data_IF_559019651178
#
_entry.id   IF_559019651178
#
_cell.length_a   1.000
_cell.length_b   1.000
_cell.length_c   1.000
_cell.angle_alpha   90.00
_cell.angle_beta   90.00
_cell.angle_gamma   90.00
#
_symmetry.space_group_name_H-M   'P 1'
#
loop_
_entity.id
_entity.type
_entity.pdbx_description
1 polymer ?
#
# COMPACT_ATOMS: atom_id res chain seq x y z
N UNK A 1 5.96 -64.75 -13.23
CA UNK A 1 5.36 -65.23 -12.26
C UNK A 1 4.85 -64.06 -10.89
N UNK A 2 3.36 -64.08 -11.11
CA UNK A 2 2.92 -62.86 -10.28
C UNK A 2 2.53 -63.37 -8.87
N UNK A 3 3.06 -62.53 -7.96
CA UNK A 3 2.63 -62.35 -6.59
C UNK A 3 2.43 -61.30 -5.96
N UNK A 4 0.56 -60.93 -6.22
CA UNK A 4 0.00 -59.74 -5.67
C UNK A 4 -0.68 -60.70 -4.49
N UNK A 5 -0.81 -60.74 -3.43
CA UNK A 5 -1.88 -60.86 -2.17
C UNK A 5 -2.15 -59.62 -1.60
N UNK A 6 -3.05 -59.61 -1.92
CA UNK A 6 -3.79 -58.13 -1.31
C UNK A 6 -4.78 -59.25 0.27
N UNK A 7 -4.42 -57.85 1.38
CA UNK A 7 -5.14 -58.11 2.47
C UNK A 7 -5.43 -56.58 3.08
N UNK A 8 -6.60 -56.23 3.32
CA UNK A 8 -6.96 -55.54 4.11
C UNK A 8 -6.80 -54.76 5.56
N UNK A 9 -6.95 -53.11 5.44
CA UNK A 9 -7.56 -52.86 6.49
C UNK A 9 -7.22 -53.06 8.27
N UNK A 10 -6.85 -52.17 8.64
CA UNK A 10 -7.10 -51.67 10.06
C UNK A 10 -7.27 -50.15 10.87
N UNK A 11 -8.15 -49.35 10.31
CA UNK A 11 -8.36 -48.40 10.67
C UNK A 11 -8.20 -48.48 12.53
N UNK A 12 -7.51 -47.29 13.05
CA UNK A 12 -7.81 -47.25 14.85
C UNK A 12 -7.98 -45.92 14.95
N UNK A 13 -9.49 -45.05 15.37
CA UNK A 13 -9.43 -43.92 15.70
C UNK A 13 -9.04 -43.88 17.16
N UNK A 14 -8.53 -42.59 17.43
CA UNK A 14 -8.12 -42.70 18.42
C UNK A 14 -8.95 -40.97 19.00
N UNK A 15 -10.55 -41.36 19.36
CA UNK A 15 -10.74 -40.02 20.21
C UNK A 15 -10.24 -39.93 21.55
N UNK A 16 -9.83 -38.86 21.76
CA UNK A 16 -9.12 -38.21 22.67
C UNK A 16 -10.13 -37.55 23.63
N UNK A 17 -11.06 -37.66 24.52
CA UNK A 17 -12.09 -36.90 25.24
C UNK A 17 -11.81 -37.33 26.76
N UNK A 18 -10.50 -35.86 27.00
CA UNK A 18 -10.43 -35.73 28.29
C UNK A 18 -11.29 -34.90 28.48
N UNK A 19 -12.43 -34.93 30.11
CA UNK A 19 -13.48 -34.36 30.71
C UNK A 19 -12.65 -33.79 31.81
N UNK A 20 -12.14 -32.63 32.05
CA UNK A 20 -11.23 -31.93 33.09
C UNK A 20 -12.04 -30.89 34.16
N UNK A 21 -13.42 -30.72 34.67
CA UNK A 21 -14.28 -29.46 35.29
C UNK A 21 -13.72 -28.26 34.90
N UNK A 22 -14.13 -28.17 35.21
CA UNK A 22 -15.07 -26.02 34.99
C UNK A 22 -15.36 -25.88 36.57
N UNK A 23 -14.58 -24.72 36.48
CA UNK A 23 -15.10 -23.61 37.86
C UNK A 23 -14.88 -22.65 37.14
N UNK A 24 -16.42 -22.27 37.02
CA UNK A 24 -17.15 -20.88 36.38
C UNK A 24 -16.37 -19.66 37.44
N UNK A 25 -15.88 -18.60 36.29
CA UNK A 25 -15.75 -17.24 36.31
C UNK A 25 -15.30 -16.68 35.03
N UNK A 26 -16.42 -15.83 34.82
CA UNK A 26 -16.72 -15.31 33.23
C UNK A 26 -16.02 -14.37 33.17
N UNK A 27 -14.94 -14.46 32.37
CA UNK A 27 -14.47 -12.62 32.00
C UNK A 27 -14.28 -13.73 30.21
N UNK A 28 -15.03 -12.99 29.52
CA UNK A 28 -15.08 -13.56 28.06
C UNK A 28 -14.06 -13.05 27.21
N UNK A 29 -12.98 -14.63 26.87
CA UNK A 29 -12.18 -14.09 26.14
C UNK A 29 -12.29 -13.84 24.98
N UNK A 30 -13.02 -12.72 24.11
CA UNK A 30 -13.43 -12.13 23.19
C UNK A 30 -12.80 -11.61 22.48
N UNK A 31 -11.92 -11.37 22.13
CA UNK A 31 -10.61 -10.41 21.73
C UNK A 31 -9.18 -11.01 20.92
N UNK A 32 -9.58 -11.08 20.02
CA UNK A 32 -9.51 -10.15 19.06
C UNK A 32 -9.64 -10.42 17.53
N UNK A 33 -10.81 -10.35 17.47
CA UNK A 33 -11.42 -9.69 15.69
C UNK A 33 -10.47 -8.49 15.68
N UNK A 34 -9.87 -8.74 15.04
CA UNK A 34 -8.70 -7.01 14.46
C UNK A 34 -9.74 -6.53 13.05
N UNK A 35 -11.14 -5.86 13.78
CA UNK A 35 -11.49 -5.26 12.84
C UNK A 35 -10.54 -3.87 12.19
N UNK A 36 -9.66 -4.69 11.20
CA UNK A 36 -8.82 -3.74 10.06
C UNK A 36 -10.07 -3.31 9.52
N UNK A 37 -10.41 -1.63 9.66
CA UNK A 37 -11.30 -0.85 9.11
C UNK A 37 -10.22 -0.25 8.42
N UNK A 38 -9.99 -1.26 7.00
CA UNK A 38 -9.22 -0.47 5.76
C UNK A 38 -10.28 1.03 5.33
N UNK A 39 -9.35 2.03 5.05
CA UNK A 39 -10.25 2.86 4.64
C UNK A 39 -9.71 3.82 3.56
N UNK A 40 -10.23 3.66 2.49
CA UNK A 40 -9.46 4.64 1.04
C UNK A 40 -10.35 5.85 1.22
N UNK A 41 -9.55 6.94 0.92
CA UNK A 41 -10.23 8.36 0.82
C UNK A 41 -9.20 9.18 -0.15
N UNK A 42 -9.82 9.80 -1.20
CA UNK A 42 -9.21 10.58 -2.03
C UNK A 42 -9.12 11.97 -1.53
N UNK A 43 -7.82 12.72 -1.79
CA UNK A 43 -7.28 13.81 -1.66
C UNK A 43 -6.81 14.52 -2.96
N UNK A 44 -7.62 15.86 -2.99
CA UNK A 44 -6.81 16.77 -4.26
C UNK A 44 -6.15 17.81 -3.06
N UNK A 45 -4.50 17.52 -3.87
CA UNK A 45 -3.24 18.49 -3.17
C UNK A 45 -2.82 20.04 -4.36
N UNK A 46 -3.62 21.04 -3.62
CA UNK A 46 -3.06 22.12 -4.74
C UNK A 46 -1.22 22.11 -4.25
N UNK A 47 -1.17 23.16 -5.29
CA UNK A 47 0.07 24.03 -5.30
C UNK A 47 1.14 23.26 -6.30
N UNK A 48 1.01 22.20 -6.43
CA UNK A 48 1.80 21.41 -7.14
C UNK A 48 1.85 21.07 -8.78
N UNK A 49 0.33 21.08 -9.10
CA UNK A 49 0.29 21.19 -10.78
C UNK A 49 -0.96 21.90 -11.55
N UNK A 50 -1.04 22.87 -12.36
CA UNK A 50 -2.30 23.27 -12.69
C UNK A 50 -3.22 22.43 -13.20
N UNK A 51 -2.72 20.99 -13.72
CA UNK A 51 -3.44 19.78 -14.57
C UNK A 51 -3.79 19.05 -13.11
N UNK A 52 -3.46 19.56 -11.94
CA UNK A 52 -4.46 18.86 -10.82
C UNK A 52 -3.06 17.94 -10.38
N UNK A 53 -3.11 17.21 -9.22
CA UNK A 53 -2.48 16.34 -8.08
C UNK A 53 -3.85 15.75 -7.29
N UNK A 54 -3.76 14.70 -7.06
CA UNK A 54 -4.59 13.60 -6.37
C UNK A 54 -3.91 12.36 -5.77
N UNK A 55 -4.15 12.72 -4.40
CA UNK A 55 -3.66 11.12 -3.84
C UNK A 55 -5.12 10.61 -3.20
N UNK A 56 -4.72 8.64 -3.70
CA UNK A 56 -5.75 7.88 -3.06
C UNK A 56 -4.99 7.18 -2.14
N UNK A 57 -5.15 7.22 -0.50
CA UNK A 57 -4.73 7.01 0.60
C UNK A 57 -5.41 5.78 1.35
N UNK A 58 -4.50 5.25 1.84
CA UNK A 58 -5.32 3.69 2.38
C UNK A 58 -4.74 3.69 3.44
N UNK A 59 -5.95 3.86 4.75
CA UNK A 59 -5.58 3.90 6.28
C UNK A 59 -6.01 2.22 6.47
N UNK A 60 -4.91 2.07 7.69
CA UNK A 60 -5.13 0.90 8.44
C UNK A 60 -5.42 0.87 9.99
N UNK A 61 -6.62 0.49 10.40
CA UNK A 61 -6.94 0.78 12.04
C UNK A 61 -6.64 2.38 12.05
N UNK A 62 -7.49 3.26 11.28
CA UNK A 62 -7.20 4.97 11.32
C UNK A 62 -5.94 5.26 10.63
N UNK A 63 -4.67 4.57 11.02
CA UNK A 63 -3.45 5.24 10.44
C UNK A 63 -3.11 5.02 9.03
N UNK A 64 -2.44 5.79 8.29
CA UNK A 64 -1.76 6.03 7.12
C UNK A 64 -1.14 4.80 6.96
N UNK A 65 -1.53 3.98 5.75
CA UNK A 65 -0.87 2.39 5.58
C UNK A 65 0.20 3.06 4.26
N UNK A 66 -0.65 3.81 3.31
CA UNK A 66 -0.11 3.51 1.76
C UNK A 66 -0.97 4.84 1.03
N UNK A 67 -0.31 6.03 0.46
CA UNK A 67 -1.01 6.61 -0.76
C UNK A 67 -0.33 6.17 -2.10
N UNK A 68 -1.02 6.33 -3.46
CA UNK A 68 -0.77 6.61 -4.58
C UNK A 68 -0.65 7.95 -4.78
N UNK A 69 -0.24 9.12 -5.08
CA UNK A 69 -0.73 9.88 -6.32
C UNK A 69 0.22 9.93 -7.14
N UNK A 70 -1.08 10.85 -8.03
CA UNK A 70 -0.78 10.91 -8.89
C UNK A 70 -0.47 12.75 -9.29
N UNK A 71 0.33 12.94 -10.15
CA UNK A 71 0.57 14.25 -10.86
C UNK A 71 0.11 14.20 -12.29
N UNK A 72 -0.31 15.32 -12.41
CA UNK A 72 -0.91 15.42 -14.31
C UNK A 72 0.07 16.62 -14.85
N UNK A 73 0.29 16.71 -15.80
CA UNK A 73 0.98 17.84 -16.43
C UNK A 73 0.51 18.35 -18.09
N UNK A 74 0.92 19.16 -18.76
CA UNK A 74 0.64 19.39 -20.27
C UNK A 74 1.46 18.23 -21.02
N UNK A 75 2.73 18.05 -20.61
CA UNK A 75 3.79 16.97 -20.84
C UNK A 75 3.90 16.10 -20.40
N UNK A 76 3.00 15.37 -19.77
CA UNK A 76 3.46 14.23 -18.73
C UNK A 76 2.96 14.29 -17.76
N UNK A 77 3.06 12.94 -16.84
CA UNK A 77 2.39 12.24 -15.67
C UNK A 77 3.41 11.86 -14.84
N UNK A 78 3.32 11.68 -13.03
CA UNK A 78 4.01 11.43 -12.70
C UNK A 78 3.07 10.59 -11.41
N UNK A 79 3.46 8.97 -11.22
CA UNK A 79 2.58 8.38 -10.22
C UNK A 79 3.76 8.25 -8.54
N UNK A 80 3.37 8.93 -7.25
CA UNK A 80 4.27 8.59 -6.61
C UNK A 80 3.96 7.82 -5.19
N UNK A 81 4.08 6.46 -4.96
CA UNK A 81 3.56 5.62 -4.21
C UNK A 81 4.50 5.65 -2.86
N UNK A 82 3.68 6.31 -1.63
CA UNK A 82 4.25 6.44 -0.73
C UNK A 82 3.75 5.05 0.23
N UNK A 83 4.75 4.45 0.92
CA UNK A 83 4.47 3.07 1.80
C UNK A 83 5.40 3.50 3.02
N UNK A 84 4.33 3.34 4.13
CA UNK A 84 4.82 3.76 5.57
C UNK A 84 4.84 2.84 6.28
N UNK A 85 6.02 3.32 6.52
CA UNK A 85 6.77 2.08 7.89
C UNK A 85 6.81 3.01 9.56
N UNK A 86 7.22 2.60 10.40
CA UNK A 86 7.15 3.00 11.64
C UNK A 86 8.01 4.10 11.98
N UNK A 87 9.15 4.35 10.50
CA UNK A 87 10.32 5.18 10.97
C UNK A 87 10.70 5.86 9.90
N UNK A 88 10.36 5.17 8.78
CA UNK A 88 10.43 5.98 7.20
C UNK A 88 9.57 5.64 6.14
N UNK A 89 9.54 6.24 4.95
CA UNK A 89 8.66 5.92 4.13
C UNK A 89 8.87 5.38 2.83
N UNK A 90 8.81 4.34 2.78
CA UNK A 90 9.21 4.10 0.85
C UNK A 90 9.04 4.99 -0.47
N UNK A 91 9.54 5.24 -0.99
CA UNK A 91 8.95 5.93 -2.28
C UNK A 91 9.36 5.18 -3.40
N UNK A 92 8.11 4.87 -4.26
CA UNK A 92 8.25 4.85 -5.62
C UNK A 92 7.71 6.18 -6.71
N UNK A 93 8.72 6.27 -7.20
CA UNK A 93 8.61 7.06 -8.55
C UNK A 93 8.54 6.76 -9.54
N UNK A 94 7.83 7.22 -10.45
CA UNK A 94 7.60 6.61 -12.30
C UNK A 94 6.88 7.83 -12.73
N UNK A 95 7.44 8.43 -13.91
CA UNK A 95 7.31 9.44 -14.46
C UNK A 95 7.66 9.32 -16.12
N UNK A 96 6.48 9.41 -16.63
CA UNK A 96 5.94 9.56 -18.05
C UNK A 96 6.09 10.88 -18.95
N UNK A 97 6.62 10.69 -20.23
CA UNK A 97 6.22 12.10 -20.88
C UNK A 97 5.11 11.65 -22.09
N UNK A 98 4.61 12.82 -22.35
CA UNK A 98 3.56 12.31 -23.57
C UNK A 98 4.68 12.41 -25.15
N UNK A 99 4.48 11.70 -25.59
CA UNK A 99 5.08 12.32 -27.20
C UNK A 99 3.91 13.33 -27.50
N UNK A 100 2.90 13.39 -27.59
CA UNK A 100 2.12 14.92 -28.09
C UNK A 100 2.06 15.72 -27.15
N UNK A 101 1.27 16.72 -26.89
CA UNK A 101 0.64 17.50 -25.54
C UNK A 101 -0.74 17.03 -25.46
N UNK A 102 -1.09 16.91 -23.96
CA UNK A 102 -2.12 16.15 -23.46
C UNK A 102 -3.45 16.12 -24.42
N UNK A 103 -3.67 17.37 -25.14
CA UNK A 103 -4.78 17.61 -25.78
C UNK A 103 -4.99 16.95 -26.70
N UNK A 104 -3.42 16.21 -27.28
CA UNK A 104 -3.33 15.49 -28.46
C UNK A 104 -3.02 14.12 -28.29
N UNK A 105 -3.31 13.73 -26.94
CA UNK A 105 -3.04 12.28 -26.28
C UNK A 105 -4.05 11.55 -26.56
N UNK A 106 -4.18 10.04 -27.77
CA UNK A 106 -5.07 9.48 -28.31
C UNK A 106 -4.68 8.08 -27.94
N UNK A 107 -4.13 8.16 -27.02
CA UNK A 107 -3.39 6.05 -26.92
C UNK A 107 -2.40 6.02 -25.56
N UNK A 108 -2.20 5.09 -24.70
CA UNK A 108 -0.76 4.39 -24.27
C UNK A 108 0.37 4.81 -24.85
N UNK A 109 0.40 4.35 -26.34
CA UNK A 109 1.33 4.59 -27.59
C UNK A 109 2.48 6.34 -27.07
N UNK A 110 1.12 6.87 -26.94
CA UNK A 110 1.68 8.40 -27.03
C UNK A 110 2.67 8.95 -25.48
N UNK A 111 2.66 7.51 -24.84
CA UNK A 111 3.24 8.05 -23.48
C UNK A 111 3.98 7.49 -23.07
N UNK A 112 5.15 7.55 -22.60
CA UNK A 112 7.14 7.20 -22.87
C UNK A 112 7.04 6.88 -20.89
N UNK A 113 7.74 6.32 -20.87
CA UNK A 113 8.09 5.99 -19.16
C UNK A 113 9.66 6.99 -19.49
N UNK A 114 9.74 7.42 -18.75
CA UNK A 114 10.68 8.54 -18.43
C UNK A 114 11.92 7.73 -17.47
N UNK A 115 11.26 7.52 -16.29
CA UNK A 115 12.06 6.60 -15.60
C UNK A 115 10.89 6.11 -14.28
N UNK A 116 11.94 5.16 -13.69
CA UNK A 116 11.49 4.54 -12.30
C UNK A 116 12.47 4.81 -11.59
N UNK A 117 12.25 4.98 -10.31
CA UNK A 117 12.85 5.66 -9.11
C UNK A 117 12.25 4.77 -7.90
N UNK A 118 13.00 4.31 -7.11
CA UNK A 118 12.93 4.09 -5.86
C UNK A 118 13.78 4.17 -4.53
N UNK A 119 13.31 5.27 -3.37
CA UNK A 119 14.59 5.89 -2.60
C UNK A 119 13.52 5.84 -1.22
N UNK A 120 14.36 5.95 -0.07
CA UNK A 120 13.12 6.52 0.84
C UNK A 120 13.34 7.94 1.34
N UNK A 121 12.21 8.46 2.25
CA UNK A 121 12.60 9.32 2.57
C UNK A 121 12.12 9.43 4.42
N UNK A 122 12.39 10.10 5.63
CA UNK A 122 12.06 10.23 6.71
C UNK A 122 10.88 10.81 7.09
N UNK A 123 10.14 10.57 7.71
CA UNK A 123 8.52 11.20 8.53
C UNK A 123 8.37 12.55 7.82
N UNK A 124 9.91 13.34 7.99
CA UNK A 124 9.61 14.41 7.85
C UNK A 124 10.03 15.58 6.14
N UNK A 125 10.06 14.16 5.73
CA UNK A 125 10.49 14.02 3.52
C UNK A 125 11.81 14.19 3.40
N UNK A 126 12.67 14.27 4.40
CA UNK A 126 14.33 14.13 3.78
C UNK A 126 14.46 12.61 3.26
N UNK A 127 15.29 13.15 2.62
CA UNK A 127 16.00 11.81 1.55
C UNK A 127 16.86 11.06 2.62
N UNK A 128 16.87 9.48 2.79
CA UNK A 128 17.62 8.82 3.75
C UNK A 128 18.20 8.10 2.41
N UNK A 129 19.79 8.63 2.63
CA UNK A 129 20.70 8.52 2.12
C UNK A 129 21.64 9.36 0.78
N UNK A 130 21.19 8.47 -0.30
CA UNK A 130 22.43 9.60 -1.05
C UNK A 130 21.29 10.40 -1.80
N UNK A 131 21.70 11.65 -1.88
CA UNK A 131 20.87 12.73 -3.31
C UNK A 131 20.47 11.85 -4.80
N UNK A 132 18.92 12.41 -4.57
CA UNK A 132 18.29 11.64 -6.12
C UNK A 132 17.70 13.08 -7.02
N UNK A 133 18.53 14.00 -7.53
CA UNK A 133 18.11 15.66 -8.16
C UNK A 133 17.24 15.41 -9.10
N UNK A 134 16.96 14.16 -9.56
CA UNK A 134 16.08 14.49 -10.84
C UNK A 134 14.16 13.70 -10.05
N UNK A 135 14.81 13.65 -8.72
CA UNK A 135 13.30 12.93 -7.71
C UNK A 135 11.70 14.69 -7.85
N UNK A 136 10.57 14.10 -7.85
CA UNK A 136 9.47 15.00 -7.12
C UNK A 136 9.32 15.03 -5.76
N UNK A 137 9.94 16.08 -5.49
CA UNK A 137 10.28 16.70 -4.22
C UNK A 137 8.54 17.53 -3.69
N UNK A 138 7.55 16.79 -3.25
CA UNK A 138 6.10 17.28 -2.97
C UNK A 138 5.75 16.95 -1.73
N UNK A 139 6.25 16.23 -1.20
CA UNK A 139 6.34 15.60 0.14
C UNK A 139 5.75 16.26 1.27
N UNK A 140 5.91 17.51 1.15
CA UNK A 140 5.30 19.00 2.05
C UNK A 140 4.02 19.38 1.75
N UNK A 141 3.77 19.39 0.42
CA UNK A 141 2.14 19.48 0.03
C UNK A 141 1.56 18.91 0.42
N UNK A 142 1.91 16.95 0.13
CA UNK A 142 1.39 15.76 0.49
C UNK A 142 0.97 15.99 2.38
N UNK A 143 1.66 16.14 2.80
CA UNK A 143 1.72 15.79 4.18
C UNK A 143 0.77 17.06 5.12
N UNK A 144 0.67 18.21 4.27
CA UNK A 144 -0.15 19.67 4.71
C UNK A 144 -1.39 19.08 4.69
N UNK A 145 -1.60 18.36 3.34
CA UNK A 145 -2.80 17.94 3.06
C UNK A 145 -3.76 16.54 3.49
N UNK A 146 -3.00 15.43 3.31
CA UNK A 146 -3.21 13.94 3.78
C UNK A 146 -2.74 14.07 5.33
N UNK A 147 -4.02 13.85 6.29
CA UNK A 147 -4.10 13.40 7.73
C UNK A 147 -2.84 11.96 7.89
N UNK A 148 -1.95 11.58 8.83
CA UNK A 148 -1.68 10.66 9.21
C UNK A 148 -2.57 9.54 9.83
N UNK A 149 -3.11 9.97 10.54
CA UNK A 149 -3.99 9.09 11.37
C UNK A 149 -5.80 10.13 11.20
N UNK A 150 -6.74 9.31 11.05
CA UNK A 150 -8.02 9.73 11.14
C UNK A 150 -8.59 9.70 12.43
N UNK A 151 -9.27 10.91 12.61
CA UNK A 151 -10.02 11.06 13.81
C UNK A 151 -11.57 10.23 13.90
#
# INVERSE_FOLDING_TARGET
MLKYTIFSLLLVSCNFTEKGKIRKNDINQSDVSVNSNDTLIKYDIEGISTEGTEAEVRYVNGKIAKSTTSVYGETGQANIIYEFDSDRIKVLETKYSYLTGLANLKSDKDIKLEYKISYSIDLKGHLIGKEIPARIDIFNEFKNTVPFELK
#
